data_IF_347190322770
#
_entry.id   IF_347190322770
#
_cell.length_a   1.000
_cell.length_b   1.000
_cell.length_c   1.000
_cell.angle_alpha   90.00
_cell.angle_beta   90.00
_cell.angle_gamma   90.00
#
_symmetry.space_group_name_H-M   'P 1'
#
loop_
_entity.id
_entity.type
_entity.pdbx_description
1 polymer ?
#
# COMPACT_ATOMS: atom_id res chain seq x y z
N UNK A 1 -27.97 -4.74 -20.88
CA UNK A 1 -27.22 -3.96 -20.02
C UNK A 1 -26.13 -4.68 -18.93
N UNK A 2 -25.18 -4.49 -19.38
CA UNK A 2 -23.78 -5.63 -18.68
C UNK A 2 -23.37 -4.77 -17.78
N UNK A 3 -23.72 -4.79 -16.42
CA UNK A 3 -23.18 -4.19 -15.07
C UNK A 3 -22.06 -4.72 -15.25
N UNK A 4 -21.11 -5.52 -15.77
CA UNK A 4 -19.71 -5.94 -15.31
C UNK A 4 -19.05 -4.40 -15.20
N UNK A 5 -18.34 -4.50 -14.06
CA UNK A 5 -16.91 -3.38 -14.28
C UNK A 5 -16.13 -3.70 -15.39
N UNK A 6 -16.22 -2.57 -16.30
CA UNK A 6 -15.06 -2.73 -17.20
C UNK A 6 -13.99 -2.62 -16.41
N UNK A 7 -13.10 -3.72 -16.06
CA UNK A 7 -11.51 -3.53 -16.18
C UNK A 7 -10.76 -3.51 -16.85
N UNK A 8 -10.57 -2.14 -17.57
CA UNK A 8 -9.76 -1.91 -18.28
C UNK A 8 -8.23 -2.16 -17.44
N UNK A 9 -7.83 -3.27 -17.45
CA UNK A 9 -6.35 -4.24 -16.88
C UNK A 9 -5.49 -3.21 -17.84
N UNK A 10 -5.17 -1.79 -17.14
CA UNK A 10 -3.68 -0.92 -17.41
C UNK A 10 -2.55 -1.81 -16.49
N UNK A 11 -1.88 -2.94 -17.36
CA UNK A 11 -0.90 -3.44 -16.95
C UNK A 11 0.50 -2.46 -16.10
N UNK A 12 0.30 -0.74 -16.46
CA UNK A 12 1.03 -0.42 -15.44
C UNK A 12 0.35 0.20 -14.49
N UNK A 13 -0.80 -0.04 -13.68
CA UNK A 13 -1.70 0.75 -12.47
C UNK A 13 -2.81 -0.80 -12.75
N UNK A 14 -2.98 -0.49 -11.15
CA UNK A 14 -4.08 -1.09 -10.22
C UNK A 14 -4.66 -0.18 -9.22
N UNK A 15 -5.93 0.04 -9.04
CA UNK A 15 -6.99 0.50 -8.46
C UNK A 15 -7.91 -0.07 -7.77
N UNK A 16 -8.29 -0.16 -6.44
CA UNK A 16 -9.06 -1.31 -6.11
C UNK A 16 -9.63 -0.42 -4.72
N UNK A 17 -10.94 -0.46 -4.48
CA UNK A 17 -11.85 0.27 -3.47
C UNK A 17 -12.74 -0.67 -2.93
N UNK A 18 -12.61 -0.82 -1.44
CA UNK A 18 -13.54 -0.97 -0.60
C UNK A 18 -13.95 -0.94 0.54
N UNK A 19 -14.80 -1.71 1.16
CA UNK A 19 -14.51 -1.65 2.84
C UNK A 19 -13.94 -1.49 3.72
N UNK A 20 -13.11 -0.83 4.75
CA UNK A 20 -11.81 -0.98 5.89
C UNK A 20 -12.42 -1.55 6.67
N UNK A 21 -12.45 -3.03 5.89
CA UNK A 21 -12.23 -4.41 7.38
C UNK A 21 -11.39 -5.79 6.99
N UNK A 22 -11.25 -6.55 7.74
CA UNK A 22 -10.23 -7.28 7.62
C UNK A 22 -10.08 -8.16 6.27
N UNK A 23 -11.19 -8.97 5.87
CA UNK A 23 -11.57 -9.35 4.56
C UNK A 23 -11.48 -8.78 3.80
N UNK A 24 -11.88 -7.43 3.26
CA UNK A 24 -11.67 -6.71 2.19
C UNK A 24 -10.00 -6.42 2.07
N UNK A 25 -9.49 -6.34 2.98
CA UNK A 25 -7.68 -5.82 3.19
C UNK A 25 -7.17 -7.38 2.83
N UNK A 26 -7.63 -8.25 3.43
CA UNK A 26 -6.82 -9.57 2.49
C UNK A 26 -6.78 -9.87 1.05
N UNK A 27 -8.36 -9.45 0.24
CA UNK A 27 -8.94 -9.57 -0.98
C UNK A 27 -7.85 -8.67 -1.90
N UNK A 28 -7.57 -6.77 -1.11
CA UNK A 28 -6.93 -6.06 -1.85
C UNK A 28 -5.36 -6.44 -1.79
N UNK A 29 -5.01 -6.84 -0.95
CA UNK A 29 -3.72 -7.62 -1.01
C UNK A 29 -3.34 -8.60 -1.94
N UNK A 30 -4.41 -9.64 -2.16
CA UNK A 30 -4.32 -10.99 -3.09
C UNK A 30 -4.06 -10.11 -4.27
N UNK A 31 -5.19 -8.69 -4.59
CA UNK A 31 -5.08 -8.32 -6.24
C UNK A 31 -3.83 -7.99 -6.48
N UNK A 32 -3.08 -7.00 -5.34
CA UNK A 32 -1.75 -6.29 -5.40
C UNK A 32 -0.68 -7.85 -5.94
N UNK A 33 -1.03 -8.70 -5.17
CA UNK A 33 -0.01 -9.48 -5.31
C UNK A 33 -0.25 -10.56 -6.96
N UNK A 34 -1.21 -10.61 -6.94
CA UNK A 34 -1.68 -11.10 -8.56
C UNK A 34 -0.87 -10.05 -9.42
N UNK A 35 -1.12 -8.82 -8.98
CA UNK A 35 -0.67 -7.37 -10.50
C UNK A 35 0.45 -7.35 -10.36
N UNK A 36 1.11 -7.31 -9.08
CA UNK A 36 2.96 -7.59 -9.24
C UNK A 36 3.97 -8.90 -10.06
N UNK A 37 3.28 -9.98 -9.74
CA UNK A 37 3.67 -11.13 -10.32
C UNK A 37 3.66 -10.72 -11.78
N UNK A 38 2.68 -9.92 -12.84
CA UNK A 38 2.60 -9.36 -14.14
C UNK A 38 3.44 -8.58 -14.46
N UNK A 39 3.20 -7.23 -13.61
CA UNK A 39 4.15 -6.10 -13.75
C UNK A 39 5.52 -6.26 -13.25
N UNK A 40 6.50 -7.22 -12.56
CA UNK A 40 7.00 -7.26 -12.41
C UNK A 40 7.86 -8.31 -12.83
N UNK A 41 8.46 -8.32 -13.33
CA UNK A 41 9.49 -9.54 -13.82
C UNK A 41 11.01 -9.76 -13.20
N UNK A 42 11.31 -10.15 -12.55
CA UNK A 42 12.70 -10.78 -11.82
C UNK A 42 12.86 -10.85 -9.93
N UNK A 43 12.75 -10.15 -9.38
CA UNK A 43 13.25 -10.02 -7.97
C UNK A 43 11.81 -10.52 -7.16
N UNK A 44 11.50 -11.55 -6.68
CA UNK A 44 10.76 -12.10 -5.71
C UNK A 44 10.98 -11.08 -4.44
N UNK A 45 11.92 -10.74 -4.15
CA UNK A 45 11.78 -10.18 -2.59
C UNK A 45 11.97 -9.02 -2.84
N UNK A 46 11.67 -8.21 -3.99
CA UNK A 46 11.00 -6.75 -3.89
C UNK A 46 9.13 -7.23 -3.87
N UNK A 47 8.92 -8.13 -4.03
CA UNK A 47 7.22 -8.18 -4.62
C UNK A 47 6.85 -8.52 -3.41
N UNK A 48 7.70 -9.54 -2.49
CA UNK A 48 7.46 -9.83 -0.76
C UNK A 48 7.49 -8.71 -0.04
N UNK A 49 8.37 -7.86 -0.44
CA UNK A 49 8.66 -6.76 0.46
C UNK A 49 7.75 -5.44 0.48
N UNK A 50 7.29 -5.15 -0.72
CA UNK A 50 6.01 -4.49 -1.25
C UNK A 50 5.15 -4.88 -0.49
N UNK A 51 4.55 -6.47 -0.67
CA UNK A 51 3.19 -7.39 -0.28
C UNK A 51 3.27 -6.77 1.62
N UNK A 52 4.14 -7.14 2.14
CA UNK A 52 4.18 -6.70 3.46
C UNK A 52 4.47 -5.44 3.95
N UNK A 53 5.00 -4.52 3.41
CA UNK A 53 4.79 -3.19 3.37
C UNK A 53 3.23 -2.89 2.96
N UNK A 54 2.41 -3.28 2.60
CA UNK A 54 1.08 -3.03 2.03
C UNK A 54 0.22 -3.21 2.74
N UNK A 55 0.39 -4.83 3.49
CA UNK A 55 0.07 -5.66 4.65
C UNK A 55 -0.15 -4.73 5.59
N UNK A 56 0.75 -4.14 6.33
CA UNK A 56 0.87 -2.96 7.40
C UNK A 56 -0.02 -1.72 6.66
N UNK A 57 -0.06 -0.99 6.16
CA UNK A 57 -0.86 -0.18 5.45
C UNK A 57 -2.27 -0.29 5.86
N UNK A 58 -2.68 -1.43 4.85
CA UNK A 58 -4.53 -1.57 4.61
C UNK A 58 -4.97 -2.09 6.20
N UNK A 59 -3.96 -3.06 7.44
CA UNK A 59 -4.25 -3.29 8.59
C UNK A 59 -4.60 -1.68 8.74
N UNK A 60 -3.51 -0.54 9.24
CA UNK A 60 -3.62 0.37 9.81
C UNK A 60 -4.92 0.76 9.16
N UNK A 61 -5.62 1.26 7.86
CA UNK A 61 -6.82 1.61 7.53
C UNK A 61 -7.84 0.43 8.39
N UNK A 62 -8.02 -0.34 8.69
CA UNK A 62 -9.12 -1.46 9.24
C UNK A 62 -9.28 -1.13 10.89
N UNK A 63 -7.72 -0.95 11.78
CA UNK A 63 -7.94 -0.86 12.72
C UNK A 63 -8.01 1.29 13.23
N UNK A 64 -7.45 1.53 12.40
CA UNK A 64 -7.17 2.75 13.19
C UNK A 64 -7.93 4.41 12.41
N UNK A 65 -8.16 4.13 10.98
CA UNK A 65 -9.01 4.91 10.35
C UNK A 65 -10.60 5.95 10.76
N UNK A 66 -11.18 4.24 11.66
CA UNK A 66 -12.46 4.28 11.69
C UNK A 66 -13.09 3.93 12.94
N UNK A 67 -11.90 4.19 13.72
CA UNK A 67 -12.20 3.43 15.52
C UNK A 67 -13.00 4.28 16.13
N UNK A 68 -13.60 5.74 15.82
CA UNK A 68 -14.78 6.58 16.44
C UNK A 68 -15.62 6.91 15.53
N UNK A 69 -16.01 5.77 14.11
CA UNK A 69 -17.28 6.13 13.63
C UNK A 69 -18.22 4.80 13.72
N UNK A 70 -18.88 5.20 13.75
CA UNK A 70 -19.91 4.14 13.47
C UNK A 70 -20.72 2.91 12.57
N UNK A 71 -19.96 3.68 11.36
CA UNK A 71 -20.42 3.26 10.08
C UNK A 71 -18.81 3.04 9.89
N UNK A 72 -18.59 1.35 8.99
CA UNK A 72 -17.38 0.95 8.36
C UNK A 72 -16.91 2.68 6.94
N UNK A 73 -15.76 2.71 7.34
CA UNK A 73 -15.35 3.41 6.09
C UNK A 73 -14.96 2.88 4.53
N UNK A 74 -14.55 3.46 3.64
CA UNK A 74 -14.01 2.42 2.89
C UNK A 74 -12.24 2.78 3.03
N UNK A 75 -11.17 1.85 2.32
CA UNK A 75 -9.93 2.22 2.12
C UNK A 75 -9.45 2.55 0.21
N UNK A 76 -8.50 2.45 -0.18
CA UNK A 76 -8.26 2.81 -1.57
C UNK A 76 -6.90 2.37 -1.85
N UNK A 77 -6.28 1.29 -2.34
CA UNK A 77 -5.25 0.99 -3.01
C UNK A 77 -4.90 1.05 -4.09
N UNK A 78 -3.93 2.08 -4.71
CA UNK A 78 -3.44 2.54 -5.86
C UNK A 78 -2.18 1.80 -6.23
N UNK A 79 -1.83 1.55 -7.66
CA UNK A 79 -0.26 1.06 -7.50
C UNK A 79 0.00 1.39 -8.93
N UNK A 80 0.96 1.62 -9.04
CA UNK A 80 1.53 1.81 -10.50
C UNK A 80 3.11 1.60 -10.89
N UNK A 81 3.57 1.07 -11.98
CA UNK A 81 4.69 0.65 -12.23
C UNK A 81 4.97 1.59 -13.44
N UNK A 82 6.57 2.08 -13.56
CA UNK A 82 7.15 3.04 -14.31
C UNK A 82 8.50 2.45 -14.49
N UNK A 83 8.28 1.60 -16.03
CA UNK A 83 9.32 0.86 -16.49
C UNK A 83 10.26 1.58 -16.84
N UNK A 84 10.26 3.16 -17.43
CA UNK A 84 11.56 3.38 -17.00
C UNK A 84 12.32 3.83 -16.33
N UNK A 85 11.91 4.36 -15.16
CA UNK A 85 12.40 4.53 -13.62
C UNK A 85 12.51 3.15 -13.16
N UNK A 86 11.86 1.99 -13.43
CA UNK A 86 12.26 1.09 -12.92
C UNK A 86 11.67 0.97 -11.23
N UNK A 87 10.62 1.57 -11.41
CA UNK A 87 10.00 1.55 -9.98
C UNK A 87 8.26 1.23 -9.84
N UNK A 88 8.25 0.76 -8.57
CA UNK A 88 6.81 1.27 -8.38
C UNK A 88 6.23 2.06 -7.42
N UNK A 89 5.23 2.73 -7.32
CA UNK A 89 4.47 3.06 -6.18
C UNK A 89 3.51 2.76 -5.70
N UNK A 90 2.98 2.68 -4.28
CA UNK A 90 1.85 1.95 -4.10
C UNK A 90 1.28 3.60 -2.69
N UNK A 91 0.36 3.47 -3.24
CA UNK A 91 -0.15 4.43 -2.30
C UNK A 91 -2.02 3.43 -1.68
N UNK A 92 -1.94 3.82 0.13
CA UNK A 92 -3.10 3.01 0.94
C UNK A 92 -3.42 4.62 0.99
N UNK A 93 -4.89 4.87 0.94
CA UNK A 93 -5.52 6.03 1.60
C UNK A 93 -6.85 5.44 1.94
N UNK A 94 -7.43 5.85 2.69
CA UNK A 94 -8.74 6.08 3.69
C UNK A 94 -8.96 7.89 4.15
N UNK A 95 -10.85 7.69 4.42
CA UNK A 95 -11.30 8.84 4.56
C UNK A 95 -11.06 8.95 6.27
N UNK A 96 -10.76 8.22 7.30
CA UNK A 96 -11.28 8.32 8.45
C UNK A 96 -9.78 9.27 8.99
N UNK A 97 -9.89 9.35 10.71
CA UNK A 97 -9.05 10.07 11.20
C UNK A 97 -8.26 9.15 12.23
N UNK A 98 -7.07 9.47 12.13
CA UNK A 98 -5.84 8.46 12.79
C UNK A 98 -6.19 9.06 14.01
N UNK A 99 -5.95 8.30 15.28
CA UNK A 99 -5.82 9.29 16.68
C UNK A 99 -4.98 9.30 17.08
N UNK A 100 -4.13 9.22 17.07
CA UNK A 100 -2.44 9.50 16.81
C UNK A 100 -1.74 9.96 15.16
N UNK A 101 -1.14 11.18 15.94
CA UNK A 101 -0.36 12.09 15.03
C UNK A 101 0.40 11.31 13.93
N UNK A 102 0.37 11.06 12.53
CA UNK A 102 1.43 10.41 11.46
C UNK A 102 2.90 10.91 11.91
N UNK A 103 3.38 9.97 12.13
CA UNK A 103 5.05 10.03 12.20
C UNK A 103 5.52 10.96 10.90
N UNK A 104 6.57 11.89 10.77
CA UNK A 104 6.60 12.86 10.65
C UNK A 104 7.99 12.39 9.53
N UNK A 105 8.98 11.82 10.15
CA UNK A 105 10.39 11.43 9.89
C UNK A 105 10.67 10.11 10.35
N UNK A 106 11.24 9.39 9.33
CA UNK A 106 11.86 8.77 9.47
C UNK A 106 12.36 8.05 11.34
N UNK A 107 12.89 7.13 11.66
CA UNK A 107 12.75 6.36 13.07
C UNK A 107 12.11 7.42 14.09
N UNK A 108 11.04 7.69 13.94
CA UNK A 108 9.98 8.33 15.37
C UNK A 108 9.57 7.66 16.31
N UNK A 109 10.09 7.99 17.47
CA UNK A 109 9.96 6.45 18.59
C UNK A 109 8.64 6.28 18.51
N UNK A 110 7.66 7.12 18.14
CA UNK A 110 6.20 7.13 17.88
C UNK A 110 5.56 6.13 16.84
N UNK A 111 5.95 5.93 16.23
CA UNK A 111 5.82 5.22 14.73
C UNK A 111 5.61 3.69 15.85
N UNK A 112 4.55 2.95 15.08
CA UNK A 112 4.13 1.82 15.35
C UNK A 112 5.20 0.86 14.39
N UNK A 113 4.66 -0.29 14.97
CA UNK A 113 5.88 -1.74 14.31
C UNK A 113 5.59 -1.21 13.18
N UNK A 114 4.50 -1.43 12.49
CA UNK A 114 4.01 -1.80 11.43
C UNK A 114 4.21 -0.32 10.49
N UNK A 115 4.54 0.89 10.47
CA UNK A 115 5.24 2.17 9.91
C UNK A 115 6.27 2.04 10.13
N UNK A 116 7.14 1.37 11.34
CA UNK A 116 8.67 0.94 11.10
C UNK A 116 8.81 -0.23 9.58
N UNK A 117 8.27 -0.74 9.92
CA UNK A 117 8.36 -1.74 8.77
C UNK A 117 8.30 -1.40 7.86
N UNK A 118 7.57 -0.57 7.22
CA UNK A 118 6.93 -0.04 5.89
C UNK A 118 8.26 0.83 5.36
N UNK A 119 8.55 1.87 6.51
CA UNK A 119 9.92 2.44 6.59
C UNK A 119 10.99 2.03 6.04
N UNK A 120 11.31 0.40 6.66
CA UNK A 120 12.51 -0.36 6.22
C UNK A 120 12.24 -0.69 4.94
N UNK A 121 11.26 -1.69 4.88
CA UNK A 121 11.02 -1.92 2.99
C UNK A 121 10.97 -1.11 1.96
N UNK A 122 10.25 -0.18 2.26
CA UNK A 122 10.60 0.45 0.97
C UNK A 122 11.51 1.62 0.76
N UNK A 123 11.37 2.06 -0.27
CA UNK A 123 12.93 3.22 -0.53
C UNK A 123 12.37 4.38 -0.33
N UNK A 124 11.15 4.71 0.07
CA UNK A 124 10.64 6.05 0.38
C UNK A 124 9.44 5.90 0.88
N UNK A 125 9.20 5.94 2.33
CA UNK A 125 7.60 6.01 2.19
C UNK A 125 7.17 7.32 3.05
N UNK A 126 6.39 7.49 2.77
CA UNK A 126 5.00 9.21 2.86
C UNK A 126 4.02 8.93 3.44
N UNK A 127 3.94 9.83 4.71
CA UNK A 127 2.57 9.62 5.26
C UNK A 127 1.92 10.69 5.94
N UNK A 128 0.76 11.07 4.68
CA UNK A 128 0.16 12.64 4.50
C UNK A 128 -1.41 12.26 5.56
N UNK A 129 -1.21 12.78 6.85
CA UNK A 129 -2.59 12.66 7.73
C UNK A 129 -2.81 14.08 7.58
N UNK A 130 -4.32 14.39 6.87
CA UNK A 130 -5.50 15.64 6.69
C UNK A 130 -7.08 15.52 7.59
N UNK A 131 -7.57 16.67 8.00
CA UNK A 131 -9.16 15.89 8.53
C UNK A 131 -9.75 15.19 8.26
N UNK A 132 -9.29 15.24 6.38
CA UNK A 132 -10.39 14.52 5.55
C UNK A 132 -9.81 12.70 5.46
N UNK A 133 -8.66 12.59 5.97
CA UNK A 133 -8.63 11.41 5.61
C UNK A 133 -6.36 11.25 5.84
N UNK A 134 -6.03 10.00 5.59
CA UNK A 134 -4.89 9.47 5.61
C UNK A 134 -4.18 8.88 4.41
N UNK A 135 -3.41 9.38 3.77
CA UNK A 135 -2.69 8.44 2.45
C UNK A 135 -1.25 8.44 3.23
N UNK A 136 -0.91 7.03 2.63
CA UNK A 136 0.18 6.85 2.82
C UNK A 136 0.77 5.88 1.37
N UNK A 137 1.75 6.73 1.33
CA UNK A 137 2.61 6.20 0.00
C UNK A 137 3.89 5.57 0.25
N UNK A 138 3.80 4.59 -0.59
CA UNK A 138 5.49 3.57 -0.67
C UNK A 138 5.98 3.37 -1.90
N UNK A 139 7.53 3.85 -2.13
CA UNK A 139 8.17 3.57 -3.52
C UNK A 139 9.18 2.83 -3.26
N UNK A 140 9.18 1.66 -4.10
CA UNK A 140 10.58 0.73 -4.34
C UNK A 140 10.85 0.63 -5.41
N UNK A 141 12.01 0.27 -5.83
CA UNK A 141 13.22 0.26 -6.68
C UNK A 141 13.27 -0.56 -7.75
N UNK A 142 12.63 -1.85 -8.65
CA UNK A 142 12.90 -2.81 -9.07
C UNK A 142 14.02 -3.37 -9.44
N UNK A 143 14.81 -2.44 -10.22
CA UNK A 143 16.37 -2.72 -10.39
C UNK A 143 17.61 -3.41 -9.72
N UNK A 144 17.16 -3.50 -8.04
CA UNK A 144 17.82 -4.53 -7.05
C UNK A 144 18.18 -5.82 -7.83
N UNK A 145 19.74 -5.99 -8.01
CA UNK A 145 19.90 -6.87 -7.89
C UNK A 145 19.86 -7.70 -6.98
N UNK A 146 19.69 -8.66 -6.95
CA UNK A 146 19.88 -9.89 -5.96
C UNK A 146 21.49 -9.92 -5.39
N UNK A 147 21.80 -10.06 -4.01
CA UNK A 147 23.06 -9.57 -3.89
C UNK A 147 23.93 -11.32 -4.33
N UNK A 148 24.40 -10.91 -5.62
CA UNK A 148 25.52 -12.36 -5.98
C UNK A 148 26.56 -12.59 -4.84
N UNK A 149 25.95 -13.77 -4.39
CA UNK A 149 27.45 -14.55 -3.53
C UNK A 149 28.17 -14.90 -4.76
N UNK A 150 29.03 -14.22 -4.61
CA UNK A 150 30.74 -14.94 -5.18
C UNK A 150 31.43 -15.67 -3.78
#
# INVERSE_FOLDING_TARGET
MDDSPSFVADPARLTCVGAADAITAAELRRRLDRWLQQAVHGSAGVRDDIVLSVNEALANCVEHAYRSHHRRGTMRLQASFDSAAQSISVCVSDRGRWHRPAPQRPNDPRASRGIRLMQALADHCTINAHPSGTTVCLDYTTARSDPTWN
#
